data_IF_653401043873
#
_entry.id   IF_653401043873
#
_cell.length_a   1.000
_cell.length_b   1.000
_cell.length_c   1.000
_cell.angle_alpha   90.00
_cell.angle_beta   90.00
_cell.angle_gamma   90.00
#
_symmetry.space_group_name_H-M   'P 1'
#
loop_
_entity.id
_entity.type
_entity.pdbx_description
1 polymer ?
#
# COMPACT_ATOMS: atom_id res chain seq x y z
N UNK A 1 17.56 40.98 44.25
CA UNK A 1 17.40 39.41 44.01
C UNK A 1 16.18 38.84 43.17
N UNK A 2 15.47 38.65 42.53
CA UNK A 2 14.32 37.35 42.85
C UNK A 2 13.87 37.52 41.02
N UNK A 3 14.13 36.65 40.83
CA UNK A 3 14.27 35.61 39.07
C UNK A 3 13.15 35.05 39.23
N UNK A 4 12.01 35.13 37.97
CA UNK A 4 11.17 34.14 37.47
C UNK A 4 9.88 35.15 37.16
N UNK A 5 9.58 34.21 35.78
CA UNK A 5 9.79 33.40 35.03
C UNK A 5 9.07 33.24 33.47
N UNK A 6 9.23 33.08 32.68
CA UNK A 6 9.14 32.83 31.09
C UNK A 6 8.03 32.51 31.16
N UNK A 7 6.66 32.42 30.86
CA UNK A 7 5.67 31.46 30.29
C UNK A 7 5.26 31.87 28.61
N UNK A 8 5.23 31.20 28.03
CA UNK A 8 5.04 30.79 26.51
C UNK A 8 3.52 30.85 26.75
N UNK A 9 2.47 31.16 25.81
CA UNK A 9 1.71 30.67 25.25
C UNK A 9 1.07 31.03 24.40
N UNK A 10 1.35 30.80 22.91
CA UNK A 10 1.19 31.05 21.87
C UNK A 10 0.62 29.36 21.50
N UNK A 11 -0.66 29.78 21.58
CA UNK A 11 -1.76 28.29 21.11
C UNK A 11 -2.40 28.86 19.72
N UNK A 12 -1.59 28.21 18.91
CA UNK A 12 -1.91 28.17 17.21
C UNK A 12 -3.03 27.08 17.68
N UNK A 13 -4.24 26.95 17.53
CA UNK A 13 -4.95 26.26 17.33
C UNK A 13 -5.36 25.89 16.10
N UNK A 14 -4.15 25.08 15.32
CA UNK A 14 -4.36 24.98 13.52
C UNK A 14 -5.23 23.52 13.40
N UNK A 15 -6.92 24.29 13.13
CA UNK A 15 -7.61 23.45 13.47
C UNK A 15 -7.41 23.13 11.79
N UNK A 16 -6.64 21.91 11.32
CA UNK A 16 -6.89 21.17 10.53
C UNK A 16 -8.04 20.80 9.81
N UNK A 17 -8.96 21.22 9.49
CA UNK A 17 -10.00 21.07 9.08
C UNK A 17 -9.74 20.10 7.62
N UNK A 18 -9.88 18.88 8.01
CA UNK A 18 -9.64 17.52 6.84
C UNK A 18 -11.03 17.53 6.14
N UNK A 19 -11.03 18.28 5.06
CA UNK A 19 -12.16 18.48 4.59
C UNK A 19 -12.65 17.24 4.13
N UNK A 20 -13.51 16.63 4.42
CA UNK A 20 -14.51 14.87 4.52
C UNK A 20 -14.71 15.71 2.44
N UNK A 21 -14.01 15.11 1.80
CA UNK A 21 -14.65 15.74 0.02
C UNK A 21 -13.86 14.00 -0.02
N UNK A 22 -15.35 13.46 -1.02
CA UNK A 22 -15.43 12.21 -1.29
C UNK A 22 -14.95 11.45 -2.63
N UNK A 23 -13.08 11.94 -2.32
CA UNK A 23 -12.42 11.41 -3.34
C UNK A 23 -11.69 10.32 -2.78
N UNK A 24 -11.33 9.31 -3.44
CA UNK A 24 -10.73 8.00 -3.15
C UNK A 24 -9.23 8.19 -3.36
N UNK A 25 -8.73 7.20 -2.17
CA UNK A 25 -7.12 7.62 -1.78
C UNK A 25 -6.14 7.24 -3.10
N UNK A 26 -5.59 7.71 -3.14
CA UNK A 26 -4.24 7.28 -4.49
C UNK A 26 -3.52 7.06 -3.72
N UNK A 27 -2.90 6.00 -3.52
CA UNK A 27 -1.41 5.94 -2.40
C UNK A 27 -0.11 6.54 -3.34
N UNK A 28 -0.39 6.40 -4.55
CA UNK A 28 1.02 6.83 -5.18
C UNK A 28 1.44 8.26 -5.35
N UNK A 29 -0.26 8.96 -5.14
CA UNK A 29 0.16 10.49 -5.33
C UNK A 29 0.27 11.21 -3.60
N UNK A 30 0.73 12.90 -4.03
CA UNK A 30 0.90 13.55 -2.91
C UNK A 30 0.15 13.21 -1.52
N UNK A 31 0.54 12.74 -0.35
CA UNK A 31 -0.68 12.60 0.69
C UNK A 31 -1.09 11.40 1.04
N UNK A 32 -0.82 10.74 -0.22
CA UNK A 32 -1.51 9.17 -0.87
C UNK A 32 -0.63 8.30 0.77
N UNK A 33 0.20 8.28 0.66
CA UNK A 33 0.74 6.96 1.74
C UNK A 33 0.40 7.59 3.69
N UNK A 34 -0.10 9.02 3.81
CA UNK A 34 -0.80 9.54 5.21
C UNK A 34 -1.83 9.08 5.24
N UNK A 35 -2.64 9.20 3.79
CA UNK A 35 -4.31 8.44 3.68
C UNK A 35 -4.62 6.85 3.98
N UNK A 36 -3.34 6.86 3.66
CA UNK A 36 -3.04 4.85 3.82
C UNK A 36 -3.06 4.25 5.03
N UNK A 37 -2.21 5.20 5.75
CA UNK A 37 -1.90 5.13 7.50
C UNK A 37 -3.07 5.60 7.86
N UNK A 38 -3.68 6.04 7.81
CA UNK A 38 -5.11 6.73 8.72
C UNK A 38 -6.06 5.65 8.39
N UNK A 39 -5.73 4.80 7.25
CA UNK A 39 -6.59 3.68 6.93
C UNK A 39 -6.68 2.59 7.33
N UNK A 40 -5.26 2.12 7.59
CA UNK A 40 -4.48 1.35 8.50
C UNK A 40 -5.23 1.19 9.86
N UNK A 41 -4.65 2.60 10.97
CA UNK A 41 -4.53 2.81 12.24
C UNK A 41 -6.48 2.64 12.45
N UNK A 42 -7.08 3.30 11.62
CA UNK A 42 -8.48 3.21 12.10
C UNK A 42 -9.28 1.83 12.02
N UNK A 43 -8.71 0.92 10.83
CA UNK A 43 -9.43 -0.26 10.48
C UNK A 43 -8.64 -1.72 11.38
N UNK A 44 -7.54 -1.64 11.66
CA UNK A 44 -6.27 -2.94 11.64
C UNK A 44 -5.79 -2.39 13.40
N UNK A 45 -6.17 -3.25 13.75
CA UNK A 45 -5.46 -3.56 15.78
C UNK A 45 -3.99 -3.43 15.23
N UNK A 46 -3.42 -2.22 15.67
CA UNK A 46 -2.15 -1.41 15.44
C UNK A 46 -1.24 -2.26 15.88
N UNK A 47 -1.25 -3.40 16.68
CA UNK A 47 -0.36 -4.28 17.54
C UNK A 47 -0.34 -5.69 17.11
N UNK A 48 -1.46 -6.12 16.08
CA UNK A 48 -1.64 -6.96 15.97
C UNK A 48 -0.39 -7.36 15.27
N UNK A 49 0.38 -9.12 15.77
CA UNK A 49 1.29 -9.19 14.80
C UNK A 49 0.97 -10.24 13.00
N UNK A 50 1.69 -9.34 12.15
CA UNK A 50 0.92 -9.97 11.00
C UNK A 50 2.41 -10.02 10.07
N UNK A 51 2.21 -10.73 9.03
CA UNK A 51 3.78 -11.22 8.63
C UNK A 51 3.65 -10.65 6.51
N UNK A 52 2.45 -9.52 6.87
CA UNK A 52 2.30 -9.29 5.08
C UNK A 52 1.34 -8.24 5.28
N UNK A 53 1.73 -7.37 4.37
CA UNK A 53 0.43 -5.87 4.71
C UNK A 53 0.34 -5.74 3.08
N UNK A 54 -0.79 -5.77 2.37
CA UNK A 54 -1.09 -5.53 0.77
C UNK A 54 -2.03 -4.25 1.21
N UNK A 55 -1.16 -3.91 -0.21
CA UNK A 55 -2.08 -2.25 -0.69
C UNK A 55 -2.65 -2.37 -1.87
N UNK A 56 -3.90 -3.06 -2.44
CA UNK A 56 -3.96 -2.98 -4.05
C UNK A 56 -5.01 -1.93 -4.21
N UNK A 57 -4.46 -1.73 -5.73
CA UNK A 57 -5.78 -0.67 -7.28
C UNK A 57 -7.11 -1.42 -6.88
N UNK A 58 -7.49 -0.81 -6.62
CA UNK A 58 -9.19 -1.29 -7.43
C UNK A 58 -9.57 -1.40 -8.84
N UNK A 59 -8.53 -0.73 -9.71
CA UNK A 59 -8.56 -0.78 -11.00
C UNK A 59 -7.01 -1.00 -11.74
N UNK A 60 -6.84 -1.91 -12.71
CA UNK A 60 -5.14 -1.89 -13.31
C UNK A 60 -4.59 -0.49 -13.40
N UNK A 61 -4.82 0.44 -14.12
CA UNK A 61 -4.53 1.64 -14.66
C UNK A 61 -4.87 2.78 -13.96
N UNK A 62 -5.73 2.96 -12.41
CA UNK A 62 -5.73 4.34 -12.31
C UNK A 62 -5.13 4.42 -10.51
N UNK A 63 -4.72 3.51 -9.93
CA UNK A 63 -3.88 3.18 -8.90
C UNK A 63 -4.92 3.90 -7.55
N UNK A 64 -6.14 4.35 -7.98
CA UNK A 64 -7.07 4.21 -6.45
C UNK A 64 -7.14 3.08 -5.49
N UNK A 65 -7.05 3.26 -4.47
CA UNK A 65 -6.94 2.00 -3.84
C UNK A 65 -8.08 1.20 -3.58
N UNK A 66 -8.09 0.24 -3.71
CA UNK A 66 -8.94 -0.57 -3.31
C UNK A 66 -9.21 -1.45 -2.29
N UNK A 67 -8.07 -2.40 -1.92
CA UNK A 67 -7.98 -3.03 -0.81
C UNK A 67 -6.77 -2.45 -0.14
N UNK A 68 -6.80 -2.74 1.39
CA UNK A 68 -6.10 -3.35 2.02
C UNK A 68 -5.96 -4.30 3.01
N UNK A 69 -4.86 -5.26 3.01
CA UNK A 69 -5.53 -6.78 3.45
C UNK A 69 -3.98 -6.87 4.03
N UNK A 70 -3.72 -7.36 5.35
CA UNK A 70 -2.82 -7.94 6.51
C UNK A 70 -3.25 -9.42 6.42
N UNK A 71 -2.23 -9.99 6.09
CA UNK A 71 -1.71 -11.72 6.62
C UNK A 71 -0.95 -12.24 7.86
N UNK A 72 -1.45 -13.17 8.62
CA UNK A 72 -1.14 -13.36 9.57
C UNK A 72 -1.76 -15.10 9.68
N UNK A 73 -1.24 -15.86 11.10
CA UNK A 73 -1.02 -16.74 11.25
C UNK A 73 -2.02 -17.28 12.47
N UNK A 74 -3.28 -17.89 12.66
CA UNK A 74 -3.63 -18.16 13.75
C UNK A 74 -3.68 -19.68 14.30
N UNK A 75 -2.85 -20.21 14.85
CA UNK A 75 -2.67 -21.74 14.82
C UNK A 75 -1.96 -22.04 13.54
N UNK A 76 -2.55 -23.19 12.96
CA UNK A 76 -1.90 -24.02 11.69
C UNK A 76 -2.57 -23.14 10.67
N UNK A 77 -3.30 -21.96 10.50
CA UNK A 77 -4.26 -21.33 9.59
C UNK A 77 -3.65 -20.09 9.17
N UNK A 78 -3.24 -19.53 8.10
CA UNK A 78 -2.97 -18.37 7.53
C UNK A 78 -4.41 -17.56 7.40
N UNK A 79 -4.64 -16.60 7.80
CA UNK A 79 -5.85 -15.56 7.87
C UNK A 79 -5.20 -14.49 7.06
N UNK A 80 -6.32 -13.83 6.27
CA UNK A 80 -6.56 -12.51 6.20
C UNK A 80 -7.19 -11.21 6.77
N UNK A 81 -7.29 -9.96 6.62
CA UNK A 81 -7.89 -8.98 7.21
C UNK A 81 -7.95 -8.05 6.10
N UNK A 82 -9.31 -7.87 5.58
CA UNK A 82 -9.16 -7.33 4.05
C UNK A 82 -9.85 -6.00 4.73
N UNK A 83 -9.69 -4.52 4.17
CA UNK A 83 -10.44 -3.55 4.37
C UNK A 83 -10.63 -3.31 2.94
N UNK A 84 -11.61 -3.06 2.32
CA UNK A 84 -12.21 -2.60 1.13
C UNK A 84 -12.47 -0.91 0.91
N UNK A 85 -12.11 -0.07 0.14
CA UNK A 85 -12.31 1.08 0.23
C UNK A 85 -14.03 1.31 0.00
N UNK A 86 -14.66 0.45 -1.44
CA UNK A 86 -15.69 0.04 -1.28
C UNK A 86 -16.72 -0.74 -0.05
N UNK A 87 -15.87 -1.81 0.65
CA UNK A 87 -17.11 -2.65 1.14
C UNK A 87 -17.05 -2.38 2.66
N UNK A 88 -15.48 -1.22 2.77
CA UNK A 88 -15.33 -1.16 4.05
C UNK A 88 -14.63 -2.64 4.60
N UNK A 89 -14.69 -2.34 6.00
CA UNK A 89 -14.12 -3.56 6.69
C UNK A 89 -14.84 -5.51 6.67
N UNK A 90 -14.21 -5.92 6.17
CA UNK A 90 -14.81 -7.80 6.12
C UNK A 90 -14.18 -8.61 7.04
N UNK A 91 -15.00 -9.36 6.97
CA UNK A 91 -14.50 -10.69 8.57
C UNK A 91 -13.28 -11.26 8.12
N UNK A 92 -12.65 -11.40 8.97
CA UNK A 92 -11.38 -12.04 8.59
C UNK A 92 -11.43 -13.95 7.92
N UNK A 93 -10.64 -14.16 7.15
CA UNK A 93 -10.87 -15.47 6.25
C UNK A 93 -9.54 -16.16 6.16
N UNK A 94 -9.54 -17.53 6.08
CA UNK A 94 -8.68 -18.40 5.82
C UNK A 94 -7.88 -18.03 4.58
N UNK A 95 -7.13 -18.00 4.36
CA UNK A 95 -6.25 -17.57 3.00
C UNK A 95 -6.45 -19.26 2.12
N UNK A 96 -7.01 -18.64 0.61
CA UNK A 96 -7.00 -19.85 -0.46
C UNK A 96 -5.70 -20.88 0.34
N UNK A 97 -4.46 -20.34 0.32
CA UNK A 97 -3.29 -21.41 0.64
C UNK A 97 -3.55 -21.99 1.57
N UNK A 98 -3.88 -21.37 2.64
CA UNK A 98 -4.49 -22.36 3.56
C UNK A 98 -5.18 -23.38 3.69
N UNK A 99 -6.10 -23.01 2.90
CA UNK A 99 -7.28 -23.71 2.85
C UNK A 99 -7.41 -25.12 1.81
N UNK A 100 -6.52 -24.60 1.06
CA UNK A 100 -5.66 -26.00 -0.22
C UNK A 100 -4.86 -26.37 0.65
N UNK A 101 -4.16 -26.06 1.51
CA UNK A 101 -2.68 -27.02 2.20
C UNK A 101 -1.25 -26.63 2.00
N UNK A 102 -1.52 -26.00 1.04
CA UNK A 102 -0.28 -25.29 -0.05
C UNK A 102 1.25 -25.93 0.78
N UNK A 103 1.89 -26.43 0.12
CA UNK A 103 3.11 -27.02 1.16
C UNK A 103 4.07 -25.84 0.45
N UNK A 104 4.31 -24.30 -0.12
CA UNK A 104 4.80 -23.57 0.12
C UNK A 104 4.68 -22.15 1.12
N UNK A 105 4.07 -22.88 1.99
CA UNK A 105 2.94 -21.30 3.06
C UNK A 105 4.25 -21.22 4.02
N UNK A 106 5.27 -20.75 3.96
CA UNK A 106 6.10 -20.54 4.92
C UNK A 106 5.43 -19.46 6.11
N UNK A 107 5.69 -20.00 7.50
CA UNK A 107 5.41 -19.02 8.74
C UNK A 107 6.98 -18.38 8.72
N UNK A 108 6.48 -17.11 8.41
CA UNK A 108 8.01 -16.59 8.38
C UNK A 108 7.75 -15.67 9.89
N UNK A 109 8.73 -14.96 10.52
CA UNK A 109 9.07 -13.88 11.10
C UNK A 109 7.27 -12.98 11.28
N UNK A 110 6.93 -11.94 12.53
CA UNK A 110 5.95 -11.15 11.97
C UNK A 110 6.33 -9.49 12.69
N UNK A 111 5.74 -9.06 12.17
CA UNK A 111 5.71 -7.68 12.92
C UNK A 111 4.48 -7.38 13.41
N UNK A 112 4.34 -5.93 13.84
CA UNK A 112 2.91 -5.41 14.42
C UNK A 112 2.69 -4.23 13.15
N UNK A 113 1.63 -4.05 12.83
CA UNK A 113 0.78 -3.66 11.85
C UNK A 113 1.04 -1.84 12.10
N UNK A 114 1.35 -1.77 12.93
CA UNK A 114 1.91 0.05 13.32
C UNK A 114 3.37 0.19 13.09
N UNK A 115 4.31 -1.39 12.44
CA UNK A 115 5.59 -0.80 11.89
C UNK A 115 5.84 -0.95 10.78
N UNK A 116 4.60 -1.01 9.42
CA UNK A 116 4.62 -0.74 8.25
C UNK A 116 4.72 0.33 7.91
N UNK A 117 6.02 1.36 7.55
CA UNK A 117 6.20 2.68 7.24
C UNK A 117 5.49 2.70 5.49
N UNK A 118 4.33 2.87 5.29
CA UNK A 118 3.52 3.42 4.06
C UNK A 118 3.57 4.79 3.76
N UNK A 119 4.49 5.66 4.81
CA UNK A 119 4.24 7.10 4.46
C UNK A 119 4.93 7.60 2.91
N UNK A 120 6.14 6.67 3.02
CA UNK A 120 6.90 6.79 1.42
C UNK A 120 6.69 6.45 0.44
N UNK A 121 5.42 5.68 0.09
CA UNK A 121 5.19 5.31 -0.83
C UNK A 121 4.90 5.93 -2.28
N UNK A 122 4.04 7.34 -2.31
CA UNK A 122 4.07 8.10 -3.40
C UNK A 122 5.84 8.52 -3.99
N UNK A 123 6.82 8.61 -3.08
CA UNK A 123 8.31 8.82 -3.01
C UNK A 123 8.92 7.69 -4.26
N UNK A 124 8.55 6.38 -3.56
CA UNK A 124 8.69 5.10 -4.07
C UNK A 124 8.04 4.82 -5.40
N UNK A 125 7.53 5.20 -5.65
CA UNK A 125 6.41 4.92 -6.99
C UNK A 125 6.65 5.77 -8.03
N UNK A 126 7.46 6.90 -7.23
CA UNK A 126 7.92 7.88 -8.11
C UNK A 126 9.79 7.89 -8.70
N UNK A 127 10.34 7.28 -7.75
CA UNK A 127 11.65 6.71 -8.50
C UNK A 127 11.49 5.67 -9.09
N UNK A 128 10.63 4.92 -8.67
CA UNK A 128 10.10 3.65 -9.82
C UNK A 128 9.52 3.96 -10.99
N UNK A 129 8.83 5.14 -11.07
CA UNK A 129 8.62 5.64 -12.70
C UNK A 129 9.71 6.10 -13.47
N UNK A 130 10.68 6.82 -13.00
CA UNK A 130 11.93 7.61 -13.29
C UNK A 130 12.71 5.96 -13.99
N UNK A 131 12.70 4.86 -13.91
CA UNK A 131 13.18 3.78 -14.40
C UNK A 131 12.35 2.64 -15.39
N UNK A 132 11.35 2.78 -15.29
CA UNK A 132 10.15 2.88 -16.07
C UNK A 132 10.63 3.16 -17.68
N UNK A 133 11.45 2.33 -19.38
CA UNK A 133 11.09 2.98 -20.23
C UNK A 133 10.69 4.15 -20.77
N UNK A 134 11.07 5.00 -21.09
CA UNK A 134 10.02 5.89 -21.84
C UNK A 134 9.31 6.00 -23.04
N UNK A 135 8.98 4.53 -23.40
CA UNK A 135 8.11 4.30 -24.11
C UNK A 135 6.59 4.19 -23.86
N UNK A 136 6.78 4.36 -22.44
CA UNK A 136 5.44 3.94 -21.50
C UNK A 136 5.04 5.30 -20.61
N UNK A 137 3.75 5.12 -20.26
CA UNK A 137 2.88 6.37 -19.81
C UNK A 137 1.83 5.76 -18.95
N UNK A 138 1.28 6.67 -18.24
CA UNK A 138 -0.11 6.39 -17.26
C UNK A 138 0.57 5.23 -16.17
N UNK A 139 1.65 5.58 -15.45
CA UNK A 139 1.80 5.33 -14.21
C UNK A 139 0.86 4.96 -13.23
N UNK A 140 0.24 3.61 -13.01
CA UNK A 140 0.03 3.19 -12.20
C UNK A 140 0.20 2.17 -10.96
N UNK A 141 0.02 2.56 -9.77
CA UNK A 141 0.28 1.56 -8.83
C UNK A 141 -0.66 0.24 -8.67
N UNK A 142 -0.14 -0.80 -8.68
CA UNK A 142 -1.36 -2.28 -8.83
C UNK A 142 -1.78 -3.05 -7.47
N UNK A 143 -0.17 -2.94 -7.02
CA UNK A 143 -0.33 -3.63 -6.00
C UNK A 143 1.41 -3.11 -5.25
N UNK A 144 1.53 -2.98 -3.86
CA UNK A 144 2.33 -2.88 -3.30
C UNK A 144 2.31 -3.56 -1.67
N UNK A 145 2.83 -4.14 -1.71
CA UNK A 145 3.42 -5.53 -0.59
C UNK A 145 4.62 -5.27 0.49
N UNK A 146 4.02 -5.40 1.77
CA UNK A 146 5.14 -5.71 2.63
C UNK A 146 4.93 -6.96 3.31
N UNK A 147 6.49 -8.12 3.19
CA UNK A 147 6.43 -8.74 3.48
C UNK A 147 7.63 -9.11 4.46
N UNK A 148 7.16 -10.08 5.77
CA UNK A 148 8.19 -9.62 6.86
C UNK A 148 9.22 -10.87 6.46
N UNK A 149 10.33 -11.04 6.42
CA UNK A 149 11.73 -12.22 5.60
C UNK A 149 11.52 -13.06 7.54
N UNK A 150 12.61 -13.80 7.19
CA UNK A 150 13.01 -14.63 8.77
C UNK A 150 13.82 -14.03 9.33
N UNK A 151 14.43 -12.70 9.02
CA UNK A 151 15.31 -11.68 10.42
C UNK A 151 13.92 -11.10 10.91
N UNK A 152 12.75 -10.95 10.49
CA UNK A 152 11.44 -10.12 11.16
C UNK A 152 12.33 -8.32 10.08
N UNK A 153 12.47 -8.36 9.44
CA UNK A 153 12.61 -7.48 8.79
C UNK A 153 11.48 -7.45 7.83
N UNK A 154 10.51 -6.29 7.46
CA UNK A 154 9.50 -5.85 6.20
C UNK A 154 10.96 -5.73 5.05
N UNK A 155 10.19 -6.21 4.00
CA UNK A 155 10.49 -6.11 2.21
C UNK A 155 9.31 -5.59 1.87
N UNK A 156 9.59 -4.67 0.63
CA UNK A 156 8.73 -3.66 0.27
C UNK A 156 9.13 -4.58 -1.55
N UNK A 157 8.00 -4.74 -1.66
CA UNK A 157 8.07 -5.40 -3.44
C UNK A 157 6.33 -4.67 -3.90
N UNK A 158 6.33 -4.15 -5.16
CA UNK A 158 5.53 -2.96 -5.85
C UNK A 158 5.04 -3.74 -7.04
N UNK A 159 4.39 -3.25 -7.69
CA UNK A 159 4.18 -3.46 -9.36
C UNK A 159 3.00 -1.94 -9.84
N UNK A 160 4.12 -1.26 -10.65
CA UNK A 160 3.07 -0.13 -11.47
C UNK A 160 2.92 -0.49 -12.75
N UNK A 161 1.41 -0.28 -13.23
CA UNK A 161 1.27 -0.65 -14.44
C UNK A 161 0.85 0.65 -14.99
N UNK A 162 1.46 0.28 -16.58
CA UNK A 162 1.91 1.41 -17.81
C UNK A 162 1.24 0.90 -18.81
N UNK A 163 1.03 2.01 -19.53
CA UNK A 163 0.55 1.91 -20.89
C UNK A 163 1.70 2.15 -21.89
N UNK A 164 1.86 1.45 -23.16
CA UNK A 164 2.70 2.15 -24.49
C UNK A 164 2.34 3.54 -24.85
N UNK A 165 3.19 4.19 -25.22
CA UNK A 165 2.51 5.29 -26.14
C UNK A 165 2.35 4.83 -27.33
N UNK A 166 1.31 5.52 -27.88
CA UNK A 166 0.90 5.75 -29.33
C UNK A 166 0.04 4.32 -29.44
N UNK A 167 -0.25 3.30 -28.20
CA UNK A 167 -1.43 2.31 -28.12
C UNK A 167 -2.89 2.92 -28.39
N UNK A 168 -3.66 2.98 -29.07
CA UNK A 168 -4.49 3.06 -28.78
C UNK A 168 -5.70 2.00 -27.66
N UNK A 169 -7.02 2.65 -27.57
CA UNK A 169 -7.65 2.08 -26.31
C UNK A 169 -8.90 1.29 -27.55
N UNK A 170 -9.16 -0.14 -27.49
CA UNK A 170 -9.79 -0.36 -28.67
C UNK A 170 -11.24 0.06 -27.34
N UNK A 171 -12.71 -0.01 -28.55
CA UNK A 171 -13.50 0.70 -27.75
C UNK A 171 -14.65 -0.71 -28.74
N UNK A 172 -15.25 -1.26 -27.88
CA UNK A 172 -16.94 -2.24 -28.34
C UNK A 172 -17.96 -1.99 -27.59
N UNK A 173 -18.72 -1.54 -28.24
CA UNK A 173 -19.92 -0.70 -27.45
C UNK A 173 -19.76 -0.30 -26.25
N UNK A 174 -19.79 -0.16 -25.32
CA UNK A 174 -19.55 0.60 -23.79
C UNK A 174 -18.15 0.32 -22.89
N UNK A 175 -18.00 -0.78 -23.59
CA UNK A 175 -16.48 -1.47 -22.87
C UNK A 175 -15.30 -0.83 -23.84
N UNK A 176 -14.47 -0.10 -23.30
CA UNK A 176 -13.30 0.27 -23.24
C UNK A 176 -11.87 -0.80 -22.72
N UNK A 177 -11.23 -1.08 -23.78
CA UNK A 177 -10.39 -2.01 -23.58
C UNK A 177 -8.96 -1.74 -23.80
N UNK A 178 -7.97 -1.43 -22.93
CA UNK A 178 -6.96 -1.05 -22.98
C UNK A 178 -5.63 -2.02 -22.45
N UNK A 179 -4.48 -2.19 -23.36
CA UNK A 179 -3.36 -3.36 -22.63
C UNK A 179 -2.68 -2.45 -21.66
N UNK A 180 -2.47 -3.27 -20.62
CA UNK A 180 -1.35 -2.74 -19.73
C UNK A 180 -0.29 -3.36 -19.77
N UNK A 181 0.84 -2.97 -19.10
CA UNK A 181 2.39 -3.58 -18.96
C UNK A 181 2.82 -3.40 -17.76
N UNK A 182 2.59 -4.80 -16.68
CA UNK A 182 3.33 -4.12 -15.22
C UNK A 182 4.51 -4.24 -14.96
N UNK A 183 5.28 -3.30 -14.31
CA UNK A 183 6.72 -3.76 -14.25
C UNK A 183 6.76 -3.62 -12.56
N UNK A 184 7.59 -4.34 -12.68
CA UNK A 184 7.64 -5.48 -10.58
C UNK A 184 9.17 -4.50 -9.98
N UNK A 185 9.18 -3.50 -9.15
CA UNK A 185 10.01 -3.13 -8.08
C UNK A 185 10.14 -3.79 -6.67
N UNK A 186 11.39 -3.86 -6.07
CA UNK A 186 11.63 -3.76 -4.50
C UNK A 186 12.88 -2.78 -4.34
N UNK A 187 12.36 -2.00 -2.36
CA UNK A 187 12.95 -1.32 -1.76
C UNK A 187 14.20 -2.30 -1.24
N UNK A 188 15.34 -1.82 -1.65
CA UNK A 188 16.50 -2.47 -1.24
C UNK A 188 17.19 -2.21 0.25
N UNK A 189 18.03 -3.17 0.75
CA UNK A 189 18.68 -2.62 2.17
C UNK A 189 19.19 -1.15 2.28
N UNK A 190 19.66 -0.74 1.31
CA UNK A 190 19.81 0.80 1.35
C UNK A 190 18.48 1.44 1.06
N UNK A 191 17.48 1.09 0.88
CA UNK A 191 16.21 1.84 0.82
C UNK A 191 16.05 2.56 -0.70
N UNK A 192 16.65 1.88 -1.37
CA UNK A 192 16.75 2.15 -3.25
C UNK A 192 15.60 1.80 -3.94
N UNK A 193 14.86 2.28 -4.35
CA UNK A 193 14.32 1.40 -5.56
C UNK A 193 14.85 0.72 -6.84
N UNK A 194 14.71 -0.28 -7.09
CA UNK A 194 14.98 -0.84 -8.07
C UNK A 194 14.23 -1.98 -8.61
N UNK A 195 14.37 -2.16 -10.36
CA UNK A 195 13.48 -2.94 -11.34
C UNK A 195 13.76 -4.83 -10.70
N UNK A 196 12.84 -5.36 -10.91
CA UNK A 196 12.86 -6.88 -10.59
C UNK A 196 12.36 -7.26 -12.34
N UNK A 197 13.25 -8.40 -13.03
CA UNK A 197 12.99 -9.21 -13.99
C UNK A 197 11.94 -9.86 -14.16
#
# INVERSE_FOLDING_TARGET
MKKMKTTILAALAGVFLMTSCGEGVYPQNEGGGKAVKQLIDKHFDADKQVQELVIKAKDELYGELGTVTVVYWDGDKQMEEVFSSSDGAKEPQETFGSKQKMKHLAKTKTVAVKEFDVEPIPYKVGEAAGLIPEDYENYALAEYTFSVDDNGKPKQHFTINTTKKGEGKMQTGRKVSQNYYPFSFKVDEAGKVVAID
#
